data_IF_371432894788
#
_entry.id   IF_371432894788
#
_cell.length_a   1.000
_cell.length_b   1.000
_cell.length_c   1.000
_cell.angle_alpha   90.00
_cell.angle_beta   90.00
_cell.angle_gamma   90.00
#
_symmetry.space_group_name_H-M   'P 1'
#
loop_
_entity.id
_entity.type
_entity.pdbx_description
1 polymer ?
#
# COMPACT_ATOMS: atom_id res chain seq x y z
N UNK A 1 57.79 -3.26 -65.47
CA UNK A 1 57.38 -4.24 -65.60
C UNK A 1 56.34 -5.03 -64.82
N UNK A 2 54.74 -5.52 -65.47
CA UNK A 2 54.65 -6.05 -66.20
C UNK A 2 53.80 -7.40 -65.36
N UNK A 3 52.77 -7.74 -65.39
CA UNK A 3 51.72 -7.63 -66.39
C UNK A 3 50.41 -8.39 -65.68
N UNK A 4 49.28 -7.83 -65.78
CA UNK A 4 48.62 -7.82 -66.67
C UNK A 4 47.20 -9.87 -66.75
N UNK A 5 46.48 -9.73 -66.57
CA UNK A 5 45.22 -9.38 -66.88
C UNK A 5 44.12 -9.34 -65.56
N UNK A 6 43.12 -8.31 -65.36
CA UNK A 6 41.39 -8.97 -65.36
C UNK A 6 40.88 -10.11 -64.85
N UNK A 7 39.37 -10.48 -64.38
CA UNK A 7 38.23 -9.59 -63.93
C UNK A 7 37.19 -9.59 -63.37
N UNK A 8 36.76 -8.94 -62.49
CA UNK A 8 35.45 -9.21 -61.89
C UNK A 8 35.40 -10.12 -60.56
N UNK A 9 34.62 -9.83 -59.53
CA UNK A 9 33.72 -8.64 -58.82
C UNK A 9 33.13 -8.65 -57.40
N UNK A 10 33.14 -7.98 -56.60
CA UNK A 10 32.29 -7.68 -55.78
C UNK A 10 32.34 -8.71 -54.63
N UNK A 11 33.06 -8.36 -53.38
CA UNK A 11 33.03 -7.48 -51.95
C UNK A 11 32.04 -7.64 -51.53
N UNK A 12 32.69 -8.30 -49.91
CA UNK A 12 31.78 -7.86 -48.96
C UNK A 12 33.00 -7.20 -47.83
N UNK A 13 32.46 -6.69 -46.96
CA UNK A 13 32.80 -5.76 -45.94
C UNK A 13 32.52 -5.29 -44.90
N UNK A 14 32.51 -6.05 -43.73
CA UNK A 14 31.77 -5.70 -42.59
C UNK A 14 33.38 -4.68 -41.23
N UNK A 15 32.44 -4.04 -40.57
CA UNK A 15 33.74 -2.74 -39.59
C UNK A 15 33.43 -3.08 -38.17
N UNK A 16 34.58 -3.28 -38.12
CA UNK A 16 34.44 -3.44 -36.40
C UNK A 16 34.48 -2.16 -35.39
N UNK A 17 34.01 -2.27 -34.18
CA UNK A 17 34.10 -1.21 -32.80
C UNK A 17 35.67 -0.70 -32.90
N UNK A 18 36.03 0.87 -32.29
CA UNK A 18 36.80 1.08 -31.75
C UNK A 18 36.49 2.05 -30.24
N UNK A 19 36.57 1.39 -29.24
CA UNK A 19 36.81 2.12 -27.96
C UNK A 19 37.17 3.84 -28.10
N UNK A 20 36.62 4.43 -27.71
CA UNK A 20 37.63 5.68 -26.81
C UNK A 20 36.78 6.31 -25.61
N UNK A 21 37.86 6.72 -24.92
CA UNK A 21 36.81 7.35 -23.47
C UNK A 21 37.72 8.85 -23.02
N UNK A 22 37.11 9.57 -22.97
CA UNK A 22 37.56 10.67 -22.19
C UNK A 22 36.57 11.01 -21.33
N UNK A 23 36.98 11.42 -20.34
CA UNK A 23 36.42 12.61 -19.22
C UNK A 23 37.21 14.07 -19.39
N UNK A 24 36.13 14.71 -19.25
CA UNK A 24 36.56 16.24 -18.61
C UNK A 24 35.94 17.07 -18.11
N UNK A 25 36.36 17.90 -17.01
CA UNK A 25 35.04 18.54 -16.27
C UNK A 25 35.58 20.38 -16.73
N UNK A 26 35.16 21.09 -16.98
CA UNK A 26 34.82 22.24 -17.12
C UNK A 26 33.76 23.20 -16.63
N UNK A 27 34.32 23.98 -15.80
CA UNK A 27 33.09 25.27 -15.02
C UNK A 27 33.12 26.21 -15.24
N UNK A 28 31.90 26.81 -15.75
CA UNK A 28 32.10 28.33 -16.12
C UNK A 28 30.99 29.11 -15.10
N UNK A 29 31.82 29.81 -14.49
CA UNK A 29 31.00 31.24 -13.21
C UNK A 29 29.85 31.73 -14.19
N UNK A 30 28.62 31.90 -13.11
CA UNK A 30 27.78 33.43 -13.07
C UNK A 30 27.07 33.77 -13.76
N UNK A 31 25.78 34.39 -13.87
CA UNK A 31 25.17 35.41 -13.86
C UNK A 31 24.33 35.90 -12.62
N UNK A 32 24.26 36.80 -11.62
CA UNK A 32 23.67 37.46 -10.77
C UNK A 32 22.48 38.47 -11.46
N UNK A 33 21.22 38.50 -11.30
CA UNK A 33 20.82 39.39 -11.97
C UNK A 33 19.62 39.93 -10.56
N UNK A 34 20.32 41.06 -10.04
CA UNK A 34 19.00 41.91 -9.33
C UNK A 34 17.81 42.74 -10.12
N UNK A 35 16.97 42.54 -9.56
CA UNK A 35 16.17 44.09 -10.09
C UNK A 35 15.12 43.93 -8.91
N UNK A 36 15.39 45.10 -8.02
CA UNK A 36 14.10 45.41 -6.63
C UNK A 36 13.51 46.67 -7.06
N UNK A 37 12.21 46.72 -7.10
CA UNK A 37 11.07 47.42 -7.52
C UNK A 37 10.22 48.09 -5.93
N UNK A 38 10.21 49.48 -5.73
CA UNK A 38 9.44 49.31 -4.56
C UNK A 38 8.30 50.48 -4.37
N UNK A 39 7.18 50.65 -3.78
CA UNK A 39 6.21 50.95 -3.14
C UNK A 39 5.94 50.66 -1.75
N UNK A 40 5.49 51.28 -0.98
CA UNK A 40 4.31 52.37 -0.71
C UNK A 40 2.88 51.85 -0.39
N UNK A 41 2.74 51.11 0.76
CA UNK A 41 2.31 52.17 1.97
C UNK A 41 0.98 53.17 1.63
N UNK A 42 0.10 52.64 1.87
CA UNK A 42 -0.70 53.50 2.52
C UNK A 42 -1.72 52.99 3.67
N UNK A 43 -1.87 53.75 5.00
CA UNK A 43 -3.08 52.79 5.96
C UNK A 43 -4.21 53.50 5.34
N UNK A 44 -5.56 52.83 5.72
CA UNK A 44 -6.31 53.02 6.21
C UNK A 44 -7.45 52.10 7.27
N UNK A 45 -8.27 53.51 8.05
CA UNK A 45 -8.92 52.93 9.35
C UNK A 45 -10.98 52.68 9.30
N UNK A 46 -11.06 51.56 9.52
CA UNK A 46 -12.20 51.29 11.09
C UNK A 46 -14.01 52.35 10.37
N UNK A 47 -14.61 51.62 9.90
CA UNK A 47 -16.08 52.39 10.69
C UNK A 47 -16.59 50.79 10.81
N UNK A 48 -17.78 50.92 11.79
CA UNK A 48 -18.30 49.70 12.27
C UNK A 48 -19.74 50.25 12.83
N UNK A 49 -20.62 49.60 13.20
CA UNK A 49 -22.41 50.40 12.88
C UNK A 49 -23.33 48.94 13.17
N UNK A 50 -23.75 49.52 14.93
CA UNK A 50 -24.16 48.25 15.01
C UNK A 50 -26.02 48.95 15.52
N UNK A 51 -26.68 48.30 15.25
CA UNK A 51 -28.33 49.08 15.75
C UNK A 51 -29.60 47.47 15.45
N UNK A 52 -30.04 47.29 16.89
CA UNK A 52 -31.33 47.46 17.12
C UNK A 52 -32.30 46.03 16.89
N UNK A 53 -33.04 45.66 18.32
CA UNK A 53 -34.27 44.67 18.27
C UNK A 53 -35.39 45.44 18.05
N UNK A 54 -36.50 44.39 18.02
CA UNK A 54 -37.58 44.52 19.34
C UNK A 54 -38.54 42.78 19.17
N UNK A 55 -38.20 42.24 20.29
CA UNK A 55 -39.69 42.01 21.50
C UNK A 55 -40.75 41.72 20.85
N UNK A 56 -41.35 40.56 20.63
CA UNK A 56 -42.22 39.78 21.86
C UNK A 56 -43.81 40.63 22.03
N UNK A 57 -44.79 39.13 22.42
CA UNK A 57 -45.26 38.33 23.91
C UNK A 57 -45.11 36.81 23.69
N UNK A 58 -44.55 36.57 24.64
CA UNK A 58 -45.93 36.17 25.95
C UNK A 58 -47.37 35.13 25.51
N UNK A 59 -47.19 33.66 26.43
CA UNK A 59 -46.87 33.64 27.50
C UNK A 59 -46.92 31.58 27.17
N UNK A 60 -46.87 30.80 28.56
CA UNK A 60 -47.04 31.03 29.79
C UNK A 60 -46.39 29.70 30.62
N UNK A 61 -47.61 29.20 31.77
CA UNK A 61 -46.86 28.35 32.94
C UNK A 61 -47.57 26.53 32.64
N UNK A 62 -47.32 25.95 33.37
CA UNK A 62 -45.59 25.26 34.72
C UNK A 62 -46.65 23.84 34.93
N UNK A 63 -46.09 23.13 36.03
CA UNK A 63 -44.84 23.23 36.58
C UNK A 63 -43.87 21.79 36.58
N UNK A 64 -42.54 22.09 37.24
CA UNK A 64 -41.69 21.19 38.20
C UNK A 64 -41.47 19.49 38.53
N UNK A 65 -40.79 18.97 38.51
CA UNK A 65 -40.10 18.38 39.60
C UNK A 65 -38.63 18.13 39.24
N UNK A 66 -37.70 17.95 40.50
CA UNK A 66 -36.47 17.77 40.32
C UNK A 66 -35.61 16.43 40.21
N UNK A 67 -34.08 17.01 40.02
CA UNK A 67 -32.98 15.61 40.13
C UNK A 67 -33.30 14.44 41.14
N UNK A 68 -32.58 13.43 41.21
CA UNK A 68 -31.92 12.15 41.65
C UNK A 68 -30.79 11.59 41.39
N UNK A 69 -30.31 11.27 42.08
CA UNK A 69 -28.61 10.63 41.96
C UNK A 69 -28.46 9.14 42.22
N UNK A 70 -27.99 8.23 40.98
CA UNK A 70 -28.31 7.10 41.23
C UNK A 70 -27.48 6.16 42.55
N UNK A 71 -27.72 6.12 43.11
CA UNK A 71 -27.51 5.69 44.65
C UNK A 71 -26.72 3.90 44.15
N UNK A 72 -25.85 3.54 44.51
CA UNK A 72 -24.81 2.30 44.71
C UNK A 72 -25.95 1.81 45.06
N UNK A 73 -26.47 0.36 44.75
CA UNK A 73 -27.06 -0.99 45.88
C UNK A 73 -25.49 -1.85 45.83
N UNK A 74 -25.69 -2.40 46.96
CA UNK A 74 -24.77 -3.61 47.30
C UNK A 74 -25.24 -4.84 46.70
N UNK A 75 -24.73 -5.25 46.20
CA UNK A 75 -24.93 -6.94 45.38
C UNK A 75 -24.16 -7.62 46.39
N UNK A 76 -24.61 -8.65 46.64
CA UNK A 76 -23.90 -9.55 47.57
C UNK A 76 -22.64 -10.16 47.38
N UNK A 77 -21.79 -10.25 48.17
CA UNK A 77 -20.18 -10.66 47.90
C UNK A 77 -20.63 -12.78 48.16
N UNK A 78 -20.86 -13.31 47.38
CA UNK A 78 -20.62 -14.93 47.02
C UNK A 78 -19.12 -15.04 47.17
N UNK A 79 -18.21 -15.11 48.04
CA UNK A 79 -16.93 -15.20 48.18
C UNK A 79 -16.75 -16.48 47.30
N UNK A 80 -16.19 -16.65 46.15
CA UNK A 80 -15.89 -17.12 45.01
C UNK A 80 -14.46 -17.92 45.66
N UNK A 81 -14.23 -19.30 46.05
CA UNK A 81 -12.96 -19.70 46.57
C UNK A 81 -12.10 -19.38 46.02
N UNK A 82 -10.57 -19.11 46.25
CA UNK A 82 -9.81 -18.73 45.54
C UNK A 82 -9.22 -19.93 45.24
N UNK A 83 -9.30 -20.56 43.90
CA UNK A 83 -8.60 -22.18 43.41
C UNK A 83 -6.75 -21.77 43.39
N UNK A 84 -6.23 -22.27 43.83
CA UNK A 84 -4.93 -21.96 43.70
C UNK A 84 -4.15 -21.90 42.51
N UNK A 85 -3.91 -20.96 41.99
CA UNK A 85 -3.78 -20.76 40.68
C UNK A 85 -2.02 -21.90 40.27
N UNK A 86 -2.56 -22.76 39.64
CA UNK A 86 -2.02 -23.81 39.21
C UNK A 86 -0.71 -23.27 37.98
N UNK A 87 -0.06 -22.11 38.33
CA UNK A 87 1.37 -21.33 37.41
C UNK A 87 1.91 -22.25 36.50
N UNK A 88 1.77 -23.53 36.11
CA UNK A 88 2.58 -24.41 35.32
C UNK A 88 2.56 -23.43 34.26
N UNK A 89 3.11 -21.99 33.81
CA UNK A 89 3.56 -21.18 32.77
C UNK A 89 4.06 -21.85 32.10
N UNK A 90 4.00 -21.88 30.61
CA UNK A 90 5.53 -22.20 29.79
C UNK A 90 6.10 -20.74 29.59
N UNK A 91 7.46 -21.63 29.69
CA UNK A 91 8.62 -20.62 29.66
C UNK A 91 8.49 -19.63 29.08
N UNK A 92 8.86 -18.15 29.59
CA UNK A 92 8.73 -17.03 28.53
C UNK A 92 9.68 -16.78 27.84
N UNK A 93 9.75 -16.58 26.44
CA UNK A 93 10.44 -16.84 25.22
C UNK A 93 11.69 -15.11 25.76
N UNK A 94 12.04 -15.02 27.14
CA UNK A 94 13.34 -14.16 27.03
C UNK A 94 14.39 -14.98 26.41
N UNK A 95 15.62 -14.09 26.11
CA UNK A 95 16.84 -15.09 25.41
C UNK A 95 17.24 -14.88 26.44
N UNK A 96 18.28 -15.80 26.38
CA UNK A 96 19.29 -16.07 27.57
C UNK A 96 20.61 -15.11 27.26
N UNK A 97 20.48 -15.31 25.87
CA UNK A 97 21.55 -14.18 25.40
C UNK A 97 21.13 -13.05 25.24
N UNK A 98 21.96 -11.94 26.00
CA UNK A 98 21.18 -10.60 25.76
C UNK A 98 20.61 -9.88 24.44
N UNK A 99 20.48 -9.19 23.84
CA UNK A 99 20.32 -8.64 22.54
C UNK A 99 21.49 -8.16 22.30
N UNK A 100 22.07 -7.39 23.12
CA UNK A 100 23.76 -6.61 22.90
C UNK A 100 24.58 -7.17 22.73
N UNK A 101 24.57 -8.93 22.86
CA UNK A 101 25.67 -9.81 22.85
C UNK A 101 25.69 -10.53 21.19
N UNK A 102 24.45 -10.36 20.57
CA UNK A 102 23.86 -11.11 18.82
C UNK A 102 25.03 -10.69 17.75
N UNK A 103 25.93 -11.44 17.42
CA UNK A 103 26.32 -10.90 16.34
C UNK A 103 25.69 -10.54 14.98
N UNK A 104 24.43 -11.34 15.40
CA UNK A 104 23.60 -11.20 14.47
C UNK A 104 22.50 -9.91 13.92
N UNK A 105 22.51 -9.59 15.22
CA UNK A 105 21.64 -8.31 15.67
C UNK A 105 22.27 -7.32 14.94
N UNK A 106 23.53 -7.22 15.59
CA UNK A 106 24.71 -6.23 14.98
C UNK A 106 24.85 -6.07 13.32
N UNK A 107 24.72 -6.96 13.12
CA UNK A 107 24.94 -7.62 11.52
C UNK A 107 24.04 -6.51 10.59
N UNK A 108 22.73 -7.08 11.45
CA UNK A 108 21.63 -6.82 10.41
C UNK A 108 20.89 -5.57 10.98
N UNK A 109 21.73 -5.02 11.95
CA UNK A 109 21.36 -3.45 12.34
C UNK A 109 22.52 -2.65 11.46
N UNK A 110 23.68 -2.79 10.97
CA UNK A 110 24.01 -2.04 10.39
C UNK A 110 24.26 -2.27 8.99
N UNK A 111 23.77 -3.56 8.33
CA UNK A 111 23.13 -3.58 6.99
C UNK A 111 22.13 -3.26 6.55
N UNK A 112 20.89 -2.72 7.38
CA UNK A 112 20.15 -1.78 7.09
C UNK A 112 20.04 -0.29 7.46
N UNK A 113 21.49 0.17 7.65
CA UNK A 113 21.96 1.39 7.87
C UNK A 113 20.98 2.14 9.10
N UNK A 114 20.32 1.09 9.99
CA UNK A 114 19.77 1.77 10.77
C UNK A 114 20.38 2.97 12.24
N UNK A 115 19.81 4.08 12.19
CA UNK A 115 20.53 5.08 13.33
C UNK A 115 21.41 4.50 14.50
N UNK A 116 22.04 4.97 15.11
CA UNK A 116 22.38 4.69 16.63
C UNK A 116 21.07 4.53 17.34
N UNK A 117 20.20 5.58 17.48
CA UNK A 117 19.36 5.58 18.56
C UNK A 117 18.64 4.46 18.48
N UNK A 118 18.00 3.98 17.22
CA UNK A 118 17.50 2.55 17.14
C UNK A 118 18.55 1.26 18.33
N UNK A 119 17.93 0.88 19.28
CA UNK A 119 18.93 -0.23 20.10
C UNK A 119 18.56 -1.55 19.29
N UNK A 120 19.74 -1.57 19.75
CA UNK A 120 19.50 -3.68 19.26
C UNK A 120 18.18 -4.50 19.90
N UNK A 121 17.88 -3.98 21.32
CA UNK A 121 16.67 -4.78 22.05
C UNK A 121 15.21 -4.30 21.19
N UNK A 122 15.62 -3.21 20.90
CA UNK A 122 14.03 -2.67 19.95
C UNK A 122 13.96 -4.21 18.98
N UNK A 123 15.29 -3.94 17.90
CA UNK A 123 15.39 -5.05 16.84
C UNK A 123 15.45 -6.28 16.62
N UNK A 124 16.01 -7.12 18.31
CA UNK A 124 15.76 -8.41 19.09
C UNK A 124 13.95 -8.58 18.95
N UNK A 125 13.40 -7.92 19.98
CA UNK A 125 11.77 -7.31 19.58
C UNK A 125 11.12 -7.56 18.62
N UNK A 126 11.53 -7.09 17.87
CA UNK A 126 10.71 -6.77 16.26
C UNK A 126 11.00 -8.72 15.66
N UNK A 127 11.88 -8.92 15.92
CA UNK A 127 12.09 -10.87 15.70
C UNK A 127 10.94 -11.96 16.27
N UNK A 128 10.23 -11.32 17.57
CA UNK A 128 9.55 -12.31 18.47
C UNK A 128 8.44 -11.64 17.68
N UNK A 129 7.67 -12.86 17.24
CA UNK A 129 5.92 -13.24 16.73
C UNK A 129 5.78 -13.40 18.17
N UNK A 130 3.81 -12.67 18.13
CA UNK A 130 3.11 -13.25 18.74
C UNK A 130 2.92 -14.38 18.87
N UNK A 131 3.05 -15.74 17.78
CA UNK A 131 2.92 -16.99 18.24
C UNK A 131 3.86 -17.66 19.11
N UNK A 132 5.19 -17.23 19.20
CA UNK A 132 6.25 -17.56 20.09
C UNK A 132 6.37 -16.74 21.38
N UNK A 133 5.79 -15.32 21.74
CA UNK A 133 5.63 -14.73 23.11
C UNK A 133 4.15 -14.38 23.21
N UNK A 134 3.45 -14.88 23.69
CA UNK A 134 1.78 -13.96 23.97
C UNK A 134 1.77 -13.01 24.66
N UNK A 135 2.91 -12.66 25.34
CA UNK A 135 3.14 -10.83 26.36
C UNK A 135 3.14 -10.12 25.26
N UNK A 136 2.33 -9.21 24.88
CA UNK A 136 2.22 -7.96 23.74
C UNK A 136 3.56 -7.08 24.19
N UNK A 137 4.06 -7.36 25.45
CA UNK A 137 5.05 -6.06 25.67
C UNK A 137 6.66 -6.90 25.12
N UNK A 138 6.61 -7.77 24.41
CA UNK A 138 7.71 -8.80 24.95
C UNK A 138 7.63 -9.08 22.71
N UNK A 139 6.30 -9.21 22.84
CA UNK A 139 6.42 -9.84 20.95
C UNK A 139 6.13 -8.62 19.93
N UNK A 140 6.23 -8.70 18.90
CA UNK A 140 5.99 -7.58 17.81
C UNK A 140 4.95 -6.95 17.51
N UNK A 141 3.75 -7.20 17.65
CA UNK A 141 2.59 -7.16 17.41
C UNK A 141 2.25 -6.07 17.36
N UNK A 142 2.30 -5.21 18.54
CA UNK A 142 2.15 -3.93 18.19
C UNK A 142 2.87 -2.63 17.23
N UNK A 143 4.59 -3.44 17.33
CA UNK A 143 5.14 -2.98 16.80
C UNK A 143 4.60 -2.84 15.20
N UNK A 144 3.87 -4.14 14.89
CA UNK A 144 3.91 -4.48 13.41
C UNK A 144 2.57 -3.62 12.98
N UNK A 145 1.56 -3.45 13.95
CA UNK A 145 0.29 -2.68 13.42
C UNK A 145 1.05 -1.19 13.39
N UNK A 146 1.69 -0.62 14.26
CA UNK A 146 1.96 0.94 13.57
C UNK A 146 2.52 0.51 12.52
N UNK A 147 3.58 -0.18 12.14
CA UNK A 147 4.77 -0.27 11.03
C UNK A 147 3.27 -0.76 9.65
N UNK A 148 2.47 -1.12 10.03
CA UNK A 148 1.66 -1.62 9.21
C UNK A 148 0.95 -0.28 9.11
N UNK A 149 0.24 0.76 9.67
CA UNK A 149 -0.34 2.03 9.29
C UNK A 149 0.71 2.45 8.46
N UNK A 150 1.97 3.15 8.91
CA UNK A 150 3.08 4.02 8.39
C UNK A 150 3.05 2.97 6.63
N UNK A 151 3.48 2.09 6.63
CA UNK A 151 3.57 1.36 5.03
C UNK A 151 2.47 1.76 4.57
N UNK A 152 1.19 1.45 4.81
CA UNK A 152 0.06 1.94 4.48
C UNK A 152 0.06 3.25 3.92
N UNK A 153 0.02 4.26 4.48
CA UNK A 153 0.08 5.46 4.60
C UNK A 153 0.86 5.84 3.05
N UNK A 154 2.39 5.51 3.39
CA UNK A 154 3.62 6.00 2.75
C UNK A 154 3.54 5.38 1.14
N UNK A 155 2.78 4.34 1.49
CA UNK A 155 2.54 3.72 -0.22
C UNK A 155 1.55 4.14 -0.58
N UNK A 156 0.05 4.31 0.01
CA UNK A 156 -1.16 4.95 -0.41
C UNK A 156 -0.59 6.55 -1.16
N UNK A 157 0.30 7.20 -0.49
CA UNK A 157 0.16 8.72 -1.50
C UNK A 157 0.70 8.41 -2.40
N UNK A 158 1.78 7.72 -2.48
CA UNK A 158 2.48 7.28 -3.50
C UNK A 158 2.08 6.63 -4.70
N UNK A 159 1.33 6.07 -4.60
CA UNK A 159 0.35 5.55 -6.14
C UNK A 159 -0.60 6.39 -6.15
N UNK A 160 -1.09 7.24 -5.42
CA UNK A 160 -2.11 7.93 -5.87
C UNK A 160 -1.78 9.69 -6.33
N UNK A 161 -0.37 9.86 -5.84
CA UNK A 161 0.35 11.18 -6.81
C UNK A 161 0.99 10.68 -7.72
N UNK A 162 1.21 9.35 -8.41
CA UNK A 162 1.92 9.16 -9.44
C UNK A 162 0.86 8.47 -10.53
N UNK A 163 -0.14 7.61 -9.68
CA UNK A 163 -1.14 7.43 -10.87
C UNK A 163 -2.99 7.87 -10.24
N UNK A 164 -2.86 9.25 -10.61
CA UNK A 164 -3.87 9.63 -9.78
C UNK A 164 -5.57 8.95 -10.51
N UNK A 165 -5.55 8.85 -11.28
CA UNK A 165 -6.42 7.91 -12.13
C UNK A 165 -6.61 6.31 -11.51
N UNK A 166 -6.02 5.53 -11.01
CA UNK A 166 -6.04 4.27 -10.73
C UNK A 166 -7.32 3.64 -10.13
N UNK A 167 -7.92 2.88 -10.93
CA UNK A 167 -9.00 1.85 -10.49
C UNK A 167 -9.25 1.42 -8.81
N UNK A 168 -9.95 1.53 -8.09
CA UNK A 168 -9.41 1.35 -6.58
C UNK A 168 -9.16 0.14 -6.38
N UNK A 169 -9.71 -1.12 -7.20
CA UNK A 169 -9.11 -2.55 -7.09
C UNK A 169 -7.81 -2.75 -7.49
N UNK A 170 -7.23 -1.98 -8.18
CA UNK A 170 -6.37 -1.92 -9.11
C UNK A 170 -5.05 -1.13 -8.04
N UNK A 171 -5.63 0.20 -7.45
CA UNK A 171 -4.76 0.57 -6.45
C UNK A 171 -4.56 -0.29 -4.97
N UNK A 172 -5.52 -1.07 -4.53
CA UNK A 172 -5.70 -2.20 -3.56
C UNK A 172 -4.68 -3.49 -3.79
N UNK A 173 -4.75 -3.76 -5.60
CA UNK A 173 -3.63 -4.65 -5.34
C UNK A 173 -2.48 -4.34 -6.04
N UNK A 174 -1.81 -3.24 -6.07
CA UNK A 174 -0.85 -2.68 -6.54
C UNK A 174 0.26 -2.16 -4.89
N UNK A 175 -1.06 -1.61 -3.90
CA UNK A 175 -0.75 -1.84 -2.45
C UNK A 175 -0.35 -2.92 -2.05
N UNK A 176 -0.71 -4.05 -2.56
CA UNK A 176 -0.81 -5.30 -1.71
C UNK A 176 0.71 -6.15 -2.61
N UNK A 177 0.57 -5.51 -3.55
CA UNK A 177 2.18 -5.83 -4.43
C UNK A 177 3.50 -5.11 -3.61
N UNK A 178 3.00 -3.77 -3.06
CA UNK A 178 4.55 -3.35 -2.31
C UNK A 178 4.81 -3.84 -0.51
N UNK A 179 3.05 -3.69 -0.16
CA UNK A 179 3.26 -4.15 1.41
C UNK A 179 2.81 -5.22 1.83
N UNK A 180 1.65 -6.02 0.79
CA UNK A 180 1.38 -7.34 1.24
C UNK A 180 2.20 -8.54 2.02
N UNK A 181 2.39 -9.24 2.09
CA UNK A 181 2.69 -10.37 3.29
C UNK A 181 4.31 -11.13 2.56
N UNK A 182 3.57 -11.79 1.50
CA UNK A 182 4.54 -12.39 0.41
C UNK A 182 5.52 -11.15 -0.38
N UNK A 183 5.22 -9.62 -0.48
CA UNK A 183 5.92 -8.49 -0.70
C UNK A 183 7.16 -7.96 0.56
N UNK A 184 6.45 -7.89 1.64
CA UNK A 184 7.51 -7.84 2.87
C UNK A 184 7.90 -9.01 3.36
N UNK A 185 7.51 -9.88 2.82
CA UNK A 185 8.39 -11.76 3.28
C UNK A 185 9.89 -11.06 2.20
N UNK A 186 9.56 -11.01 0.92
CA UNK A 186 10.66 -11.25 0.11
C UNK A 186 11.78 -9.98 0.46
N UNK A 187 11.25 -8.97 1.15
CA UNK A 187 12.23 -7.58 1.81
C UNK A 187 12.68 -8.13 2.54
N UNK A 188 12.14 -8.48 3.67
CA UNK A 188 13.05 -9.60 4.92
C UNK A 188 14.06 -10.24 4.29
N UNK A 189 13.70 -11.26 3.32
CA UNK A 189 14.44 -12.32 3.03
C UNK A 189 15.86 -11.46 1.93
N UNK A 190 15.55 -10.51 1.83
CA UNK A 190 16.47 -9.63 1.10
C UNK A 190 17.37 -8.91 2.52
N UNK A 191 16.76 -8.57 3.09
CA UNK A 191 17.46 -8.08 4.57
C UNK A 191 18.42 -9.02 4.93
N UNK A 192 18.60 -10.24 4.55
CA UNK A 192 19.11 -11.96 5.28
C UNK A 192 18.87 -12.21 6.44
N UNK A 193 17.60 -11.85 6.86
CA UNK A 193 17.24 -12.81 8.30
C UNK A 193 16.49 -13.97 8.00
N UNK A 194 17.02 -14.62 8.75
CA UNK A 194 16.69 -16.13 8.96
C UNK A 194 16.24 -16.12 10.16
N UNK A 195 15.09 -17.67 10.38
CA UNK A 195 14.31 -18.13 11.01
C UNK A 195 14.81 -19.36 11.90
N UNK A 196 14.66 -18.89 13.28
CA UNK A 196 14.85 -20.46 14.08
C UNK A 196 13.76 -21.14 13.69
N UNK A 197 14.48 -22.67 14.05
CA UNK A 197 14.00 -24.05 14.03
C UNK A 197 12.65 -24.17 14.84
N UNK A 198 12.44 -23.72 16.17
CA UNK A 198 11.65 -23.30 16.82
C UNK A 198 11.72 -22.28 17.67
N UNK A 199 10.52 -21.40 19.17
CA UNK A 199 10.83 -20.48 19.82
C UNK A 199 11.56 -21.05 20.33
N UNK A 200 12.63 -20.05 21.41
CA UNK A 200 12.97 -20.43 22.61
C UNK A 200 14.41 -20.10 23.18
N UNK A 201 14.25 -19.84 24.91
CA UNK A 201 15.36 -19.08 25.49
C UNK A 201 16.69 -19.19 24.52
N UNK A 202 17.10 -20.37 24.54
CA UNK A 202 18.71 -20.70 23.38
C UNK A 202 18.94 -20.24 22.02
N UNK A 203 17.81 -19.72 21.81
CA UNK A 203 17.96 -18.89 20.03
C UNK A 203 18.24 -17.89 20.25
N UNK A 204 19.31 -17.48 19.42
CA UNK A 204 20.08 -16.26 18.99
C UNK A 204 18.73 -15.35 18.97
N UNK A 205 18.97 -14.07 19.50
CA UNK A 205 17.64 -12.84 19.63
C UNK A 205 17.95 -12.09 18.14
N UNK A 206 18.77 -12.57 17.02
CA UNK A 206 18.93 -12.02 16.06
C UNK A 206 18.38 -13.12 14.77
N UNK A 207 17.59 -14.23 15.19
CA UNK A 207 16.99 -15.41 14.74
C UNK A 207 15.23 -14.77 14.14
N UNK A 208 14.38 -14.62 13.38
CA UNK A 208 13.09 -14.46 13.34
C UNK A 208 12.79 -15.73 14.33
N UNK A 209 11.59 -15.85 15.30
CA UNK A 209 10.94 -16.75 16.58
C UNK A 209 9.29 -16.72 16.08
N UNK A 210 9.21 -17.67 15.57
CA UNK A 210 7.48 -17.63 15.43
C UNK A 210 7.14 -19.41 15.58
N UNK A 211 5.96 -19.81 15.76
CA UNK A 211 5.48 -21.31 15.99
C UNK A 211 5.05 -20.97 15.08
N UNK A 212 5.44 -22.56 14.08
CA UNK A 212 5.22 -22.83 12.18
C UNK A 212 3.89 -23.77 12.42
N UNK A 213 3.42 -23.19 11.78
CA UNK A 213 2.04 -23.98 11.37
C UNK A 213 2.23 -25.02 10.33
N UNK A 214 1.59 -26.68 11.10
CA UNK A 214 1.76 -27.84 10.05
C UNK A 214 1.79 -27.76 9.08
N UNK A 215 2.47 -28.39 8.00
CA UNK A 215 2.26 -28.96 7.02
C UNK A 215 1.26 -29.21 6.31
N UNK A 216 0.51 -28.98 5.10
CA UNK A 216 -0.82 -29.48 4.72
C UNK A 216 -2.10 -28.36 5.19
N UNK A 217 -1.93 -28.16 6.23
CA UNK A 217 -3.34 -26.91 6.76
C UNK A 217 -3.64 -26.23 6.06
N UNK A 218 -4.76 -26.09 5.45
CA UNK A 218 -5.73 -25.07 4.69
C UNK A 218 -5.31 -23.35 5.23
N UNK A 219 -4.55 -22.52 4.45
CA UNK A 219 -4.29 -21.26 4.80
C UNK A 219 -5.55 -20.44 5.51
N UNK A 220 -7.12 -20.42 5.08
CA UNK A 220 -8.04 -19.69 5.64
C UNK A 220 -8.18 -20.16 6.87
N UNK A 221 -7.42 -21.25 7.68
CA UNK A 221 -7.24 -21.44 9.04
C UNK A 221 -6.09 -20.73 9.55
N UNK A 222 -5.45 -19.54 8.92
CA UNK A 222 -4.74 -18.26 9.92
C UNK A 222 -5.05 -17.34 9.94
N UNK A 223 -4.79 -16.56 11.17
CA UNK A 223 -4.88 -15.57 11.26
C UNK A 223 -4.18 -14.50 10.06
N UNK A 224 -4.86 -13.34 9.42
CA UNK A 224 -4.25 -12.22 8.45
C UNK A 224 -3.93 -13.56 7.11
N UNK A 225 -3.90 -14.50 6.91
CA UNK A 225 -3.58 -15.21 5.90
C UNK A 225 -4.11 -15.02 4.39
N UNK A 226 -3.95 -14.96 3.40
CA UNK A 226 -3.98 -14.14 1.93
C UNK A 226 -5.45 -14.77 1.24
N UNK A 227 -6.32 -13.97 2.19
CA UNK A 227 -7.91 -14.70 1.36
C UNK A 227 -7.85 -14.31 -0.05
N UNK A 228 -7.32 -15.20 -1.10
CA UNK A 228 -7.31 -14.99 -1.77
C UNK A 228 -9.39 -16.34 -1.94
N UNK A 229 -10.33 -15.75 -2.64
CA UNK A 229 -11.78 -16.38 -2.72
C UNK A 229 -12.17 -15.31 -1.07
N UNK A 230 -12.64 -14.27 -1.14
CA UNK A 230 -13.58 -14.54 -0.96
C UNK A 230 -14.95 -14.51 -1.97
N UNK A 231 -15.87 -15.10 -1.53
CA UNK A 231 -16.63 -15.66 -2.64
C UNK A 231 -17.13 -14.37 -2.97
N UNK A 232 -17.61 -13.70 -3.93
CA UNK A 232 -18.31 -12.63 -4.42
C UNK A 232 -19.74 -13.13 -4.52
N UNK A 233 -20.24 -12.65 -3.91
CA UNK A 233 -21.78 -12.90 -3.02
C UNK A 233 -22.61 -11.71 -4.22
N UNK A 234 -22.75 -11.68 -5.12
CA UNK A 234 -23.06 -10.47 -6.51
C UNK A 234 -24.26 -9.70 -6.10
N UNK A 235 -24.98 -9.90 -4.88
CA UNK A 235 -26.29 -9.20 -4.64
C UNK A 235 -26.04 -8.44 -3.22
N UNK A 236 -25.08 -8.03 -2.67
CA UNK A 236 -25.29 -6.99 -1.71
C UNK A 236 -24.22 -5.82 -1.82
N UNK A 237 -24.23 -5.06 -2.89
CA UNK A 237 -23.45 -4.07 -3.14
C UNK A 237 -24.71 -2.61 -3.04
N UNK A 238 -25.74 -2.78 -2.14
CA UNK A 238 -26.45 -1.94 -1.36
C UNK A 238 -26.30 -1.98 -0.02
N UNK A 239 -25.99 -0.85 1.02
CA UNK A 239 -26.52 -1.20 2.22
C UNK A 239 -27.61 -0.83 2.40
N UNK A 240 -28.87 -1.94 2.37
CA UNK A 240 -30.33 -1.32 3.07
C UNK A 240 -30.22 -0.97 4.42
N UNK A 241 -30.76 0.21 4.47
CA UNK A 241 -30.16 0.95 5.92
C UNK A 241 -31.78 0.17 6.67
N UNK A 242 -32.99 0.52 6.00
CA UNK A 242 -34.11 -0.48 6.61
C UNK A 242 -34.38 -1.77 7.05
N UNK A 243 -33.15 -2.32 6.90
CA UNK A 243 -33.61 -3.62 6.99
C UNK A 243 -32.42 -4.32 7.44
N UNK A 244 -31.39 -3.96 7.87
CA UNK A 244 -30.16 -4.94 9.25
C UNK A 244 -31.27 -5.04 10.36
N UNK A 245 -31.22 -6.37 10.93
CA UNK A 245 -31.77 -6.76 12.60
C UNK A 245 -30.70 -5.82 13.41
N UNK A 246 -31.47 -5.63 14.75
CA UNK A 246 -30.51 -4.92 15.35
C UNK A 246 -29.29 -5.94 15.73
N UNK A 247 -28.39 -5.59 16.23
CA UNK A 247 -27.09 -6.51 16.39
C UNK A 247 -27.45 -7.27 17.83
N UNK A 248 -28.36 -7.17 18.59
CA UNK A 248 -28.85 -8.00 19.80
C UNK A 248 -29.37 -9.08 19.34
N UNK A 249 -30.44 -9.36 18.25
CA UNK A 249 -30.96 -10.36 17.17
C UNK A 249 -29.61 -11.41 16.65
N UNK A 250 -28.78 -10.79 16.52
CA UNK A 250 -27.69 -11.61 15.92
C UNK A 250 -26.93 -11.94 16.99
N UNK A 251 -26.99 -11.76 18.46
CA UNK A 251 -26.09 -12.31 19.30
C UNK A 251 -26.98 -13.77 19.93
N UNK A 252 -28.48 -13.36 19.72
CA UNK A 252 -29.28 -14.40 20.58
C UNK A 252 -28.93 -15.25 19.71
N UNK A 253 -29.37 -15.55 18.47
CA UNK A 253 -29.15 -16.57 18.03
C UNK A 253 -27.83 -17.88 17.89
N UNK A 254 -26.97 -17.38 18.36
CA UNK A 254 -25.41 -18.22 18.51
C UNK A 254 -25.90 -19.79 19.20
N UNK A 255 -26.53 -20.82 18.23
CA UNK A 255 -26.76 -21.37 19.24
C UNK A 255 -24.71 -22.34 20.04
N UNK A 256 -24.94 -23.39 20.82
CA UNK A 256 -23.67 -23.45 21.48
C UNK A 256 -22.63 -24.33 20.47
N UNK A 257 -23.45 -24.96 19.55
CA UNK A 257 -22.34 -25.46 18.41
C UNK A 257 -21.92 -25.00 17.20
N UNK A 258 -22.89 -23.81 16.87
CA UNK A 258 -22.49 -22.44 15.97
C UNK A 258 -21.60 -21.99 16.62
N UNK A 259 -20.84 -21.63 18.01
CA UNK A 259 -20.38 -21.23 19.08
C UNK A 259 -19.26 -22.19 18.82
N UNK A 260 -19.48 -23.23 19.26
CA UNK A 260 -17.92 -24.50 18.86
C UNK A 260 -17.60 -24.51 18.40
N UNK A 261 -17.88 -24.59 16.74
CA UNK A 261 -17.76 -23.97 15.60
C UNK A 261 -17.13 -22.90 14.94
N UNK A 262 -17.35 -22.03 15.60
CA UNK A 262 -16.79 -21.09 15.61
C UNK A 262 -15.70 -20.63 16.15
N UNK A 263 -15.50 -21.32 17.14
CA UNK A 263 -14.44 -21.29 18.18
C UNK A 263 -13.78 -22.30 17.87
N UNK A 264 -13.70 -23.48 16.92
CA UNK A 264 -12.56 -24.23 16.36
C UNK A 264 -12.51 -23.74 14.97
N UNK A 265 -12.97 -22.24 14.63
CA UNK A 265 -12.73 -21.98 13.33
C UNK A 265 -12.05 -20.23 13.87
N UNK A 266 -11.53 -20.20 15.19
CA UNK A 266 -11.06 -19.36 15.71
C UNK A 266 -9.81 -19.67 15.43
N UNK A 267 -9.04 -19.51 14.28
CA UNK A 267 -7.49 -19.81 14.16
C UNK A 267 -7.02 -19.54 15.74
N UNK A 268 -6.30 -20.87 15.91
CA UNK A 268 -5.54 -20.46 17.41
C UNK A 268 -4.57 -19.58 17.17
N UNK A 269 -4.15 -19.21 17.98
CA UNK A 269 -3.08 -17.94 18.39
C UNK A 269 -1.38 -18.43 18.64
N UNK A 270 -1.82 -19.61 17.99
CA UNK A 270 -0.26 -20.46 18.42
C UNK A 270 0.76 -21.15 17.13
N UNK A 271 0.29 -20.48 16.70
CA UNK A 271 0.65 -20.78 15.33
C UNK A 271 1.01 -19.92 13.50
N UNK A 272 1.90 -19.73 13.16
CA UNK A 272 1.75 -18.67 11.98
C UNK A 272 2.89 -19.14 10.59
N UNK A 273 2.77 -18.20 9.37
CA UNK A 273 3.76 -19.25 8.17
C UNK A 273 4.74 -18.16 8.30
N UNK A 274 5.70 -18.22 7.89
CA UNK A 274 7.48 -17.27 7.65
C UNK A 274 6.97 -16.37 6.90
N UNK A 275 6.25 -16.62 6.14
CA UNK A 275 5.50 -15.26 5.06
C UNK A 275 4.71 -14.15 6.01
N UNK A 276 3.86 -14.72 6.87
CA UNK A 276 3.39 -13.80 7.80
C UNK A 276 4.54 -12.99 8.76
N UNK A 277 5.14 -14.19 9.70
CA UNK A 277 6.30 -13.49 10.18
C UNK A 277 6.91 -12.81 10.04
N UNK A 278 7.31 -13.00 9.14
CA UNK A 278 8.59 -11.85 8.11
C UNK A 278 8.15 -10.78 7.98
N UNK A 279 6.89 -10.64 7.12
CA UNK A 279 6.35 -9.72 7.45
C UNK A 279 5.84 -8.89 8.57
N UNK A 280 5.17 -9.53 9.48
CA UNK A 280 5.57 -8.59 10.55
C UNK A 280 6.40 -8.29 11.24
N UNK A 281 7.69 -8.70 11.56
CA UNK A 281 9.06 -8.26 11.31
C UNK A 281 9.32 -7.42 10.77
N UNK A 282 9.35 -7.15 9.64
CA UNK A 282 9.72 -6.02 8.50
C UNK A 282 8.04 -5.04 9.30
N UNK A 283 7.22 -4.86 9.08
CA UNK A 283 6.37 -3.94 9.74
C UNK A 283 7.01 -3.54 11.36
N UNK A 284 7.43 -4.45 11.99
CA UNK A 284 7.98 -3.89 13.66
C UNK A 284 9.63 -2.86 13.13
N UNK A 285 10.36 -3.04 11.96
CA UNK A 285 11.73 -2.71 12.30
C UNK A 285 11.24 -1.13 11.16
N UNK A 286 10.08 -0.95 10.85
CA UNK A 286 9.64 0.58 10.39
C UNK A 286 9.11 1.37 11.50
N UNK A 287 8.03 0.12 12.21
CA UNK A 287 7.83 1.34 13.52
C UNK A 287 8.98 1.29 14.44
N UNK A 288 9.96 0.62 14.49
CA UNK A 288 11.42 1.09 15.05
C UNK A 288 11.93 2.45 14.64
N UNK A 289 11.99 2.26 13.92
CA UNK A 289 12.60 3.38 12.61
C UNK A 289 11.80 4.57 13.19
N UNK A 290 10.66 4.68 13.04
CA UNK A 290 9.43 6.07 13.62
C UNK A 290 9.80 6.28 15.11
N UNK A 291 9.87 4.82 15.81
CA UNK A 291 9.88 5.39 17.22
C UNK A 291 11.18 6.13 18.01
N UNK A 292 12.61 5.51 17.15
CA UNK A 292 13.68 6.04 17.88
C UNK A 292 14.43 6.59 16.82
N UNK A 293 14.19 6.88 15.52
CA UNK A 293 14.47 7.49 14.64
C UNK A 293 14.78 9.65 14.57
N UNK A 294 13.42 9.72 15.10
CA UNK A 294 12.41 11.23 15.27
C UNK A 294 11.20 11.34 14.46
N UNK A 295 10.57 9.91 14.52
CA UNK A 295 9.46 10.08 13.41
C UNK A 295 9.26 9.91 11.84
N UNK A 296 8.40 11.18 11.75
CA UNK A 296 7.36 10.64 10.08
C UNK A 296 9.08 10.69 9.08
N UNK A 297 9.78 11.61 8.97
CA UNK A 297 10.96 12.02 8.02
C UNK A 297 12.27 10.62 7.20
N UNK A 298 12.43 10.29 8.60
CA UNK A 298 13.60 9.54 8.25
C UNK A 298 12.64 8.15 8.40
N UNK A 299 11.57 8.26 8.32
CA UNK A 299 10.47 6.79 8.59
C UNK A 299 10.49 7.00 6.60
N UNK A 300 10.02 8.12 6.26
CA UNK A 300 9.91 7.85 4.84
C UNK A 300 10.43 7.91 4.07
N UNK A 301 12.05 8.02 4.66
CA UNK A 301 13.35 7.75 3.70
C UNK A 301 13.59 6.17 3.11
N UNK A 302 13.86 5.60 4.76
CA UNK A 302 13.41 4.13 5.19
C UNK A 302 12.49 3.20 4.14
N UNK A 303 11.17 3.70 3.77
CA UNK A 303 10.21 3.26 3.54
C UNK A 303 10.40 3.64 2.09
N UNK A 304 10.62 4.59 1.69
CA UNK A 304 11.35 4.63 0.14
C UNK A 304 11.87 4.12 -0.38
N UNK A 305 13.57 3.67 0.41
CA UNK A 305 14.63 3.07 -0.02
C UNK A 305 14.55 1.58 0.10
N UNK A 306 13.58 1.07 0.74
CA UNK A 306 13.47 -0.37 1.13
C UNK A 306 11.92 -1.28 0.71
N UNK A 307 11.00 -0.23 0.64
CA UNK A 307 9.73 -0.94 0.08
C UNK A 307 9.42 -0.27 -1.20
N UNK A 308 9.67 1.58 -1.50
CA UNK A 308 8.93 2.03 -2.76
C UNK A 308 9.94 1.88 -3.52
N UNK A 309 11.12 1.41 -3.95
CA UNK A 309 12.66 1.43 -5.02
C UNK A 309 12.28 -0.06 -5.52
N UNK A 310 11.79 -0.97 -5.19
CA UNK A 310 10.92 -2.00 -6.17
C UNK A 310 10.10 -1.57 -7.08
N UNK A 311 10.57 -2.08 -8.19
CA UNK A 311 9.65 -1.54 -9.58
C UNK A 311 8.44 -3.24 -9.35
N UNK A 312 7.05 -2.39 -9.38
CA UNK A 312 5.88 -3.12 -9.60
C UNK A 312 5.58 -2.56 -11.08
N UNK A 313 5.38 -3.69 -11.66
CA UNK A 313 4.89 -3.32 -13.12
C UNK A 313 3.01 -3.24 -13.35
N UNK A 314 2.69 -2.18 -12.86
CA UNK A 314 1.16 -2.10 -12.22
C UNK A 314 0.04 -2.38 -13.85
N UNK A 315 0.67 -1.88 -15.21
CA UNK A 315 0.26 -2.74 -16.12
C UNK A 315 -0.17 -3.98 -16.22
N UNK A 316 0.59 -4.49 -16.06
CA UNK A 316 -0.30 -6.26 -15.29
C UNK A 316 -1.17 -6.49 -14.69
N UNK A 317 -1.61 -5.95 -13.64
CA UNK A 317 -2.74 -6.04 -12.94
C UNK A 317 -3.79 -5.33 -13.38
N UNK A 318 -4.43 -5.00 -14.39
CA UNK A 318 -5.12 -4.82 -15.51
C UNK A 318 -6.41 -6.34 -15.42
N UNK A 319 -7.21 -6.26 -15.34
CA UNK A 319 -8.32 -7.50 -15.92
C UNK A 319 -9.72 -6.93 -16.13
N UNK A 320 -9.99 -6.46 -17.49
CA UNK A 320 -11.20 -5.65 -17.87
C UNK A 320 -12.25 -6.67 -19.13
N UNK A 321 -13.20 -6.86 -18.22
CA UNK A 321 -14.29 -7.51 -18.68
C UNK A 321 -15.39 -7.00 -20.08
N UNK A 322 -15.09 -5.84 -20.04
CA UNK A 322 -16.44 -5.31 -20.91
C UNK A 322 -15.60 -4.10 -21.50
N UNK A 323 -14.11 -4.31 -21.73
CA UNK A 323 -13.33 -2.67 -22.20
C UNK A 323 -13.88 -1.75 -23.10
N UNK A 324 -14.82 -2.39 -24.33
CA UNK A 324 -15.21 -2.09 -25.15
C UNK A 324 -16.57 -0.87 -25.05
N UNK A 325 -17.08 -1.30 -23.74
CA UNK A 325 -18.25 -0.75 -23.12
C UNK A 325 -17.55 0.60 -21.90
N UNK A 326 -16.69 0.25 -21.58
CA UNK A 326 -16.19 1.11 -20.36
C UNK A 326 -15.55 2.47 -21.30
N UNK A 327 -14.70 1.95 -22.51
CA UNK A 327 -14.62 3.20 -23.13
C UNK A 327 -15.59 4.24 -23.81
N UNK A 328 -16.54 3.29 -24.33
CA UNK A 328 -17.88 4.30 -24.27
C UNK A 328 -18.42 5.20 -23.40
N UNK A 329 -18.28 4.70 -22.29
CA UNK A 329 -18.62 5.74 -21.57
C UNK A 329 -17.81 6.96 -20.70
N UNK A 330 -15.97 6.48 -20.86
CA UNK A 330 -15.39 7.17 -20.75
C UNK A 330 -15.35 8.41 -21.58
N UNK A 331 -15.65 8.10 -23.11
CA UNK A 331 -15.84 9.09 -24.15
C UNK A 331 -17.06 9.80 -23.47
N UNK A 332 -17.92 9.60 -23.30
CA UNK A 332 -19.24 10.27 -23.03
C UNK A 332 -19.40 11.25 -21.37
N UNK A 333 -18.46 10.63 -20.57
CA UNK A 333 -18.15 11.10 -19.51
C UNK A 333 -17.10 12.19 -19.15
N UNK A 334 -16.41 11.66 -20.43
CA UNK A 334 -15.32 13.18 -20.69
C UNK A 334 -15.70 14.21 -21.31
N UNK A 335 -16.48 13.86 -22.39
CA UNK A 335 -17.47 14.82 -23.28
C UNK A 335 -16.67 14.44 -24.95
N UNK A 336 -15.98 13.32 -24.52
CA UNK A 336 -15.49 13.03 -26.74
C UNK A 336 -16.21 12.43 -27.33
N UNK A 337 -16.39 12.61 -28.32
CA UNK A 337 -16.87 11.46 -29.42
C UNK A 337 -17.08 9.88 -29.26
N UNK A 338 -18.12 9.65 -29.77
CA UNK A 338 -17.75 8.28 -29.59
C UNK A 338 -16.91 7.44 -30.24
N UNK A 339 -16.19 6.33 -29.60
CA UNK A 339 -15.11 5.89 -30.13
C UNK A 339 -15.29 4.78 -31.13
N UNK A 340 -14.40 5.16 -32.03
CA UNK A 340 -14.67 4.44 -33.25
C UNK A 340 -13.29 3.48 -33.48
N UNK A 341 -13.38 2.23 -34.13
CA UNK A 341 -12.57 1.51 -34.05
C UNK A 341 -12.28 1.43 -35.75
N UNK A 342 -10.74 1.60 -36.02
CA UNK A 342 -10.50 1.77 -37.52
C UNK A 342 -9.58 0.78 -37.69
N UNK A 343 -9.83 0.03 -38.78
CA UNK A 343 -7.98 -0.93 -39.44
C UNK A 343 -7.40 0.15 -40.14
N UNK A 344 -5.90 0.07 -39.16
CA UNK A 344 -4.36 0.79 -39.89
C UNK A 344 -3.91 -0.39 -41.17
N UNK A 345 -3.44 -1.40 -40.49
CA UNK A 345 -2.63 -2.05 -41.37
C UNK A 345 -3.26 -3.31 -41.00
N UNK A 346 -2.78 -4.75 -42.03
CA UNK A 346 -3.39 -5.74 -42.01
C UNK A 346 -2.32 -7.07 -42.90
N UNK A 347 -2.14 -7.74 -42.37
CA UNK A 347 -1.12 -9.42 -43.06
C UNK A 347 -2.07 -10.50 -42.87
N UNK A 348 -2.07 -11.08 -43.84
CA UNK A 348 -2.55 -12.17 -44.02
C UNK A 348 -3.58 -13.01 -43.52
N UNK A 349 -4.79 -12.45 -43.71
CA UNK A 349 -6.54 -12.07 -43.61
C UNK A 349 -6.61 -13.60 -43.42
N UNK A 350 -6.30 -14.63 -45.38
CA UNK A 350 -6.25 -15.70 -44.97
C UNK A 350 -5.47 -16.74 -44.48
N UNK A 351 -5.11 -16.65 -43.75
CA UNK A 351 -3.99 -17.69 -43.02
C UNK A 351 -4.07 -17.71 -41.34
N UNK A 352 -3.51 -18.85 -40.94
CA UNK A 352 -3.32 -19.11 -39.80
C UNK A 352 -2.87 -17.81 -38.80
N UNK A 353 -1.99 -17.08 -39.18
CA UNK A 353 -0.91 -16.32 -38.39
C UNK A 353 -1.22 -14.75 -39.22
N UNK A 354 -2.85 -14.47 -39.40
CA UNK A 354 -3.28 -13.13 -39.74
C UNK A 354 -3.34 -12.14 -38.66
N UNK A 355 -2.39 -11.35 -38.61
CA UNK A 355 -2.53 -9.84 -37.67
C UNK A 355 -3.05 -8.84 -38.28
N UNK A 356 -3.73 -8.11 -37.41
CA UNK A 356 -5.15 -7.17 -37.89
C UNK A 356 -4.24 -5.93 -36.61
N UNK A 357 -3.91 -4.65 -37.36
CA UNK A 357 -3.42 -3.61 -36.28
C UNK A 357 -4.74 -2.71 -36.46
N UNK A 358 -5.78 -2.30 -35.09
CA UNK A 358 -6.85 -1.43 -35.37
C UNK A 358 -6.62 -0.60 -34.37
N UNK A 359 -6.79 0.80 -34.85
CA UNK A 359 -6.17 1.87 -33.68
C UNK A 359 -8.17 2.22 -33.17
N UNK A 360 -8.50 2.15 -32.40
CA UNK A 360 -9.52 2.96 -31.50
C UNK A 360 -9.42 4.70 -31.79
N UNK A 361 -10.62 5.73 -32.41
CA UNK A 361 -10.48 6.72 -32.93
C UNK A 361 -11.31 7.41 -31.89
N UNK A 362 -11.39 8.61 -31.31
CA UNK A 362 -12.71 9.63 -31.26
C UNK A 362 -11.70 10.82 -32.12
N UNK A 363 -12.79 11.33 -33.03
CA UNK A 363 -12.86 12.09 -34.46
C UNK A 363 -11.84 11.50 -35.00
N UNK A 364 -10.91 12.37 -35.19
CA UNK A 364 -9.72 12.33 -35.48
C UNK A 364 -8.03 11.80 -34.30
N UNK A 365 -8.60 11.73 -33.30
CA UNK A 365 -7.48 11.40 -32.28
C UNK A 365 -7.68 10.22 -31.90
N UNK A 366 -6.13 9.29 -31.62
CA UNK A 366 -5.74 8.04 -31.70
C UNK A 366 -6.08 7.86 -30.46
N UNK A 367 -7.05 7.38 -29.50
CA UNK A 367 -6.81 6.84 -28.22
C UNK A 367 -6.24 5.61 -28.23
N UNK A 368 -5.86 4.36 -28.72
CA UNK A 368 -4.78 3.38 -28.33
C UNK A 368 -5.21 2.52 -29.94
N UNK A 369 -4.25 1.71 -29.79
CA UNK A 369 -3.90 0.53 -30.58
C UNK A 369 -3.73 -0.80 -30.52
N UNK A 370 -4.63 -1.50 -31.22
CA UNK A 370 -3.78 -2.98 -30.80
C UNK A 370 -3.96 -4.32 -31.36
N UNK A 371 -2.88 -4.75 -31.79
CA UNK A 371 -2.61 -6.14 -32.55
C UNK A 371 -3.21 -7.22 -32.41
N UNK A 372 -3.79 -8.02 -32.77
CA UNK A 372 -4.89 -9.42 -32.54
C UNK A 372 -4.58 -10.50 -34.01
N UNK A 373 -4.72 -11.35 -33.61
CA UNK A 373 -4.58 -13.26 -34.52
C UNK A 373 -6.44 -12.76 -35.27
N UNK A 374 -7.17 -12.03 -35.04
CA UNK A 374 -8.65 -11.66 -35.47
C UNK A 374 -9.02 -9.78 -34.96
N UNK A 375 -9.93 -9.80 -36.05
CA UNK A 375 -10.39 -8.48 -35.94
C UNK A 375 -11.06 -8.01 -34.48
N UNK A 376 -12.25 -8.59 -33.91
CA UNK A 376 -12.43 -8.48 -32.69
C UNK A 376 -11.04 -8.56 -31.56
N UNK A 377 -10.63 -9.49 -31.34
CA UNK A 377 -9.40 -9.42 -30.68
C UNK A 377 -8.35 -7.94 -30.87
N UNK A 378 -8.33 -7.42 -31.73
CA UNK A 378 -6.98 -6.15 -32.12
C UNK A 378 -8.05 -5.09 -31.50
N UNK A 379 -9.53 -5.45 -31.68
CA UNK A 379 -10.30 -3.96 -31.59
C UNK A 379 -10.89 -4.07 -29.79
N UNK A 380 -10.48 -5.79 -29.43
CA UNK A 380 -10.40 -5.34 -27.82
C UNK A 380 -9.26 -5.11 -27.40
N UNK A 381 -8.20 -5.51 -27.71
CA UNK A 381 -6.90 -5.06 -27.09
C UNK A 381 -6.32 -3.16 -27.64
N UNK A 382 -7.12 -2.93 -28.41
CA UNK A 382 -7.05 -1.61 -28.88
C UNK A 382 -7.82 -0.69 -27.93
N UNK A 383 -9.31 -1.11 -27.34
CA UNK A 383 -9.88 -0.51 -26.55
C UNK A 383 -9.14 -0.68 -24.71
N UNK A 384 -8.73 -1.56 -24.41
CA UNK A 384 -7.63 -1.67 -23.41
C UNK A 384 -6.53 -0.76 -23.34
N UNK A 385 -5.87 -0.57 -24.82
CA UNK A 385 -4.87 0.07 -24.79
C UNK A 385 -5.29 1.47 -24.14
N UNK A 386 -6.51 2.19 -24.55
CA UNK A 386 -6.81 3.43 -24.58
C UNK A 386 -7.57 3.08 -22.97
N UNK A 387 -7.71 2.45 -22.46
CA UNK A 387 -8.30 2.30 -20.88
C UNK A 387 -7.12 2.58 -20.14
N UNK A 388 -5.85 1.55 -20.78
CA UNK A 388 -4.46 1.35 -20.12
C UNK A 388 -4.00 2.97 -19.83
N UNK A 389 -4.09 4.08 -21.36
CA UNK A 389 -3.36 4.78 -20.82
C UNK A 389 -4.26 5.97 -20.33
N UNK A 390 -5.54 5.92 -20.41
CA UNK A 390 -6.22 6.68 -19.10
C UNK A 390 -5.45 6.84 -17.95
N UNK A 391 -5.83 5.25 -17.53
CA UNK A 391 -5.74 5.08 -16.39
C UNK A 391 -4.52 4.97 -15.33
N UNK A 392 -3.34 4.94 -16.54
CA UNK A 392 -1.99 5.03 -15.99
C UNK A 392 -1.35 6.41 -16.42
N UNK A 393 -2.19 7.20 -16.56
CA UNK A 393 -1.82 8.48 -16.71
C UNK A 393 -0.78 9.07 -15.63
N UNK A 394 0.12 9.40 -15.63
CA UNK A 394 1.15 10.07 -14.59
C UNK A 394 1.76 11.03 -14.75
N UNK A 395 1.32 12.25 -14.10
CA UNK A 395 1.66 13.54 -14.10
C UNK A 395 3.50 13.94 -14.26
N UNK A 396 3.94 14.44 -14.90
CA UNK A 396 5.23 14.80 -15.58
C UNK A 396 5.98 15.91 -14.82
N UNK A 397 4.59 17.15 -14.09
CA UNK A 397 4.78 17.94 -13.11
C UNK A 397 5.30 17.47 -11.34
N UNK A 398 6.25 17.56 -10.93
CA UNK A 398 6.46 16.89 -9.39
C UNK A 398 5.63 17.92 -8.73
N UNK A 399 3.83 17.19 -8.51
CA UNK A 399 3.03 16.99 -7.44
C UNK A 399 4.12 16.55 -5.94
N UNK A 400 4.22 17.51 -5.45
CA UNK A 400 4.30 16.90 -3.95
C UNK A 400 3.80 16.04 -3.34
N UNK A 401 4.64 15.22 -2.98
CA UNK A 401 3.48 13.92 -1.80
C UNK A 401 3.40 14.77 -0.39
N UNK A 402 2.07 14.34 0.06
CA UNK A 402 1.26 15.02 1.37
C UNK A 402 2.30 15.15 2.17
N UNK A 403 3.26 14.22 2.67
CA UNK A 403 4.22 13.69 3.87
C UNK A 403 5.75 14.72 3.38
N UNK A 404 5.44 15.83 2.02
CA UNK A 404 6.22 16.69 2.13
C UNK A 404 6.20 17.94 3.42
N UNK A 405 5.15 17.86 4.11
CA UNK A 405 4.58 18.91 5.21
C UNK A 405 4.78 18.29 6.47
N UNK A 406 4.80 17.28 6.84
CA UNK A 406 4.84 16.30 8.05
C UNK A 406 5.81 16.69 8.91
N UNK A 407 7.25 17.23 8.57
CA UNK A 407 8.03 17.72 9.50
C UNK A 407 8.60 19.49 9.59
N UNK A 408 7.38 20.04 8.45
CA UNK A 408 7.78 21.42 8.18
C UNK A 408 6.98 21.85 7.60
N UNK A 409 5.62 22.76 8.28
CA UNK A 409 4.45 22.73 7.61
C UNK A 409 4.51 24.34 6.49
N UNK A 410 5.72 24.85 7.18
CA UNK A 410 6.01 26.30 6.24
C UNK A 410 6.31 26.00 4.60
N UNK A 411 6.76 25.08 4.15
CA UNK A 411 7.07 24.56 2.88
C UNK A 411 6.04 24.64 1.69
N UNK A 412 6.31 25.27 0.90
CA UNK A 412 5.27 25.25 -0.29
C UNK A 412 5.05 23.91 -0.92
N UNK A 413 3.76 23.44 -1.35
CA UNK A 413 3.08 22.43 -1.86
C UNK A 413 2.32 22.56 -2.87
N UNK A 414 2.98 21.73 -3.89
CA UNK A 414 2.36 21.25 -5.37
C UNK A 414 0.87 20.32 -4.85
N UNK A 415 -0.37 21.12 -5.32
CA UNK A 415 -1.23 19.92 -5.07
C UNK A 415 -1.22 18.51 -6.95
N UNK A 416 -1.59 17.45 -5.56
CA UNK A 416 -1.56 16.92 -7.18
C UNK A 416 -3.09 16.50 -7.41
N UNK A 417 -3.06 15.82 -9.35
CA UNK A 417 -4.23 16.04 -9.67
C UNK A 417 -5.15 14.98 -9.07
N UNK A 418 -6.85 15.13 -9.05
CA UNK A 418 -7.78 14.13 -8.23
C UNK A 418 -8.54 13.91 -9.13
N UNK A 419 -8.39 12.93 -9.50
CA UNK A 419 -9.78 12.59 -10.26
C UNK A 419 -10.93 12.17 -9.96
N UNK A 420 -12.24 11.84 -10.67
CA UNK A 420 -13.53 11.86 -10.53
C UNK A 420 -14.15 10.33 -10.04
N UNK A 421 -12.72 9.34 -10.71
CA UNK A 421 -12.79 7.70 -10.07
C UNK A 421 -13.43 7.25 -11.17
N UNK A 422 -13.18 5.64 -10.64
CA UNK A 422 -13.48 4.68 -11.71
C UNK A 422 -14.95 4.60 -12.58
N UNK A 423 -14.75 4.29 -13.89
CA UNK A 423 -15.69 3.96 -14.51
C UNK A 423 -16.37 3.06 -14.33
N UNK A 424 -17.68 3.20 -13.85
CA UNK A 424 -19.03 1.78 -13.81
C UNK A 424 -19.73 1.63 -14.90
N UNK A 425 -19.68 0.34 -15.56
CA UNK A 425 -20.03 -0.24 -16.48
C UNK A 425 -21.09 -1.25 -16.22
#
# INVERSE_FOLDING_TARGET
MSSVTDETGFTYIGRSSVIVSERDIVVSHSLIVSVGASSQITDEKSLAVDMGLPRRPSTMLSPSRPSSIPTIRPSSSKHRSSRPFSTSSPLSVIPNLLPTQSAKLAALHGRLDLPNKYPLTTLGRALIDPTAEPEHHLNNDGLSNLGNVLLGYYTSEYLMVHYPRLPYEILKTAMNGYIGPRALAAVGTGWGVEAAFAPGETVDPGLLQFNRVAPGTPLYKIKGGVGFNIPRKRNNMVPNFENNPSVDKLLEAETPEMKAAREAQRPGQDATTLELAMASFVRATVAGVYLHSGGLPPTKEFVHAHVLSRKLDIDKLFQFEQPTRELSRLCVREGFQQPIARLEKETGRYSRHAVFIVGVYSGEEKLGEGQGSSLPEAKIKAAISALKGWYLYSPVSAADLPSKTDGKPDLPFTPAVIDVGDIVS
#
